data_IF_326242311246
#
_entry.id   IF_326242311246
#
_cell.length_a   1.000
_cell.length_b   1.000
_cell.length_c   1.000
_cell.angle_alpha   90.00
_cell.angle_beta   90.00
_cell.angle_gamma   90.00
#
_symmetry.space_group_name_H-M   'P 1'
#
loop_
_entity.id
_entity.type
_entity.pdbx_description
1 polymer ?
#
# COMPACT_ATOMS: atom_id res chain seq x y z
N UNK A 1 -23.24 -38.41 4.95
CA UNK A 1 -23.33 -37.51 5.45
C UNK A 1 -21.59 -36.46 5.29
N UNK A 2 -21.79 -35.42 5.13
CA UNK A 2 -20.68 -34.55 4.30
C UNK A 2 -20.27 -33.82 5.92
N UNK A 3 -19.02 -33.78 6.26
CA UNK A 3 -19.23 -33.32 7.74
C UNK A 3 -18.40 -31.62 7.20
N UNK A 4 -19.10 -30.69 7.40
CA UNK A 4 -18.86 -29.52 7.05
C UNK A 4 -17.54 -29.35 7.86
N UNK A 5 -16.28 -29.15 7.31
CA UNK A 5 -15.27 -28.43 8.18
C UNK A 5 -15.57 -27.58 9.33
N UNK A 6 -15.14 -27.57 10.63
CA UNK A 6 -15.45 -26.39 11.39
C UNK A 6 -14.27 -25.16 10.77
N UNK A 7 -14.77 -24.06 10.83
CA UNK A 7 -14.30 -22.78 10.92
C UNK A 7 -13.18 -22.41 11.64
N UNK A 8 -13.29 -23.01 12.81
CA UNK A 8 -11.79 -23.40 13.72
C UNK A 8 -10.57 -24.01 12.83
N UNK A 9 -11.05 -25.60 11.73
CA UNK A 9 -10.26 -26.34 11.47
C UNK A 9 -9.68 -25.69 9.90
N UNK A 10 -10.32 -24.79 9.20
CA UNK A 10 -10.20 -24.11 8.19
C UNK A 10 -9.30 -23.12 8.29
N UNK A 11 -9.36 -22.19 9.34
CA UNK A 11 -8.43 -20.94 10.06
C UNK A 11 -6.97 -21.79 10.59
N UNK A 12 -7.14 -22.84 11.31
CA UNK A 12 -5.24 -23.64 11.69
C UNK A 12 -4.95 -23.97 10.31
N UNK A 13 -5.89 -24.53 9.47
CA UNK A 13 -5.13 -25.33 7.78
C UNK A 13 -4.53 -23.75 7.45
N UNK A 14 -4.85 -23.13 6.98
CA UNK A 14 -4.33 -21.17 6.33
C UNK A 14 -3.28 -20.88 6.98
N UNK A 15 -3.13 -21.39 8.61
CA UNK A 15 -1.88 -20.52 9.41
C UNK A 15 -0.97 -21.32 9.13
N UNK A 16 -1.18 -22.71 9.51
CA UNK A 16 -0.04 -23.91 9.00
C UNK A 16 0.28 -23.37 7.64
N UNK A 17 -0.16 -23.46 6.64
CA UNK A 17 0.06 -23.21 5.68
C UNK A 17 0.79 -22.21 5.20
N UNK A 18 0.59 -20.94 5.45
CA UNK A 18 0.87 -20.02 5.29
C UNK A 18 2.28 -19.64 5.72
N UNK A 19 2.74 -20.78 7.33
CA UNK A 19 3.67 -20.48 8.01
C UNK A 19 4.97 -21.50 7.22
N UNK A 20 4.43 -22.42 6.72
CA UNK A 20 5.11 -23.47 5.75
C UNK A 20 5.42 -23.05 4.54
N UNK A 21 4.90 -22.23 3.71
CA UNK A 21 5.09 -22.57 2.31
C UNK A 21 4.63 -20.65 2.32
N UNK A 22 6.40 -20.18 2.46
CA UNK A 22 6.64 -18.69 2.73
C UNK A 22 6.70 -18.36 1.01
N UNK A 23 6.81 -19.32 -0.25
CA UNK A 23 6.59 -18.69 -1.20
C UNK A 23 5.31 -18.14 -1.55
N UNK A 24 4.38 -18.45 -0.80
CA UNK A 24 2.56 -17.55 -0.79
C UNK A 24 2.55 -16.37 -0.71
N UNK A 25 3.08 -16.32 0.59
CA UNK A 25 3.06 -14.55 0.87
C UNK A 25 3.98 -13.49 -0.15
N UNK A 26 5.41 -14.12 -0.64
CA UNK A 26 5.67 -13.80 -2.32
C UNK A 26 4.71 -13.47 -3.59
N UNK A 27 3.97 -14.42 -3.71
CA UNK A 27 3.16 -14.51 -4.69
C UNK A 27 1.76 -13.86 -4.80
N UNK A 28 1.50 -13.61 -3.38
CA UNK A 28 0.14 -12.76 -3.17
C UNK A 28 0.76 -10.99 -3.29
N UNK A 29 1.93 -11.15 -2.85
CA UNK A 29 2.35 -9.53 -2.76
C UNK A 29 2.50 -9.26 -4.38
N UNK A 30 3.39 -9.98 -4.95
CA UNK A 30 3.33 -10.06 -6.30
C UNK A 30 2.04 -9.59 -7.16
N UNK A 31 0.99 -10.53 -7.14
CA UNK A 31 -0.20 -10.32 -7.19
C UNK A 31 -1.25 -8.79 -7.18
N UNK A 32 -1.03 -8.49 -6.12
CA UNK A 32 -1.10 -7.31 -5.71
C UNK A 32 -0.80 -6.30 -6.25
N UNK A 33 1.01 -6.12 -6.04
CA UNK A 33 1.45 -4.96 -7.12
C UNK A 33 1.34 -4.89 -8.79
N UNK A 34 0.90 -6.15 -9.18
CA UNK A 34 0.62 -6.09 -10.29
C UNK A 34 -0.89 -5.70 -10.94
N UNK A 35 -1.89 -5.62 -9.71
CA UNK A 35 -3.19 -5.31 -9.97
C UNK A 35 -2.98 -3.71 -9.07
N UNK A 36 -2.27 -3.36 -8.85
CA UNK A 36 -1.76 -2.10 -8.97
C UNK A 36 -1.23 -1.27 -9.40
N UNK A 37 -0.55 -1.89 -10.77
CA UNK A 37 0.14 -1.22 -11.62
C UNK A 37 -0.18 -1.31 -12.96
N UNK A 38 -1.54 -2.29 -12.88
CA UNK A 38 -2.86 -2.08 -13.99
C UNK A 38 -3.31 -0.88 -13.70
N UNK A 39 -4.06 -0.34 -12.46
CA UNK A 39 -4.59 0.71 -12.11
C UNK A 39 -3.72 2.24 -12.87
N UNK A 40 -2.44 2.16 -12.10
CA UNK A 40 -1.33 3.17 -12.29
C UNK A 40 -1.63 3.39 -14.18
N UNK A 41 -1.38 2.51 -15.14
CA UNK A 41 -1.43 2.79 -16.05
C UNK A 41 -2.39 2.89 -16.86
N UNK A 42 -3.94 2.52 -16.51
CA UNK A 42 -4.78 2.97 -16.54
C UNK A 42 -5.33 4.70 -16.87
N UNK A 43 -4.92 5.32 -15.18
CA UNK A 43 -4.81 6.24 -15.14
C UNK A 43 -4.14 7.53 -15.82
N UNK A 44 -2.57 6.79 -15.85
CA UNK A 44 -1.68 7.23 -16.72
C UNK A 44 -2.04 7.81 -18.57
N UNK A 45 -2.91 6.65 -19.13
CA UNK A 45 -3.24 7.08 -20.06
C UNK A 45 -4.57 7.80 -20.66
N UNK A 46 -5.67 8.05 -19.06
CA UNK A 46 -6.17 8.77 -19.32
C UNK A 46 -6.19 9.95 -18.86
N UNK A 47 -4.93 10.49 -18.08
CA UNK A 47 -3.89 12.10 -18.02
C UNK A 47 -4.00 12.35 -19.55
N UNK A 48 -2.89 11.21 -20.20
CA UNK A 48 -2.58 11.86 -21.43
C UNK A 48 -3.62 12.38 -22.69
N UNK A 49 -5.01 11.73 -22.93
CA UNK A 49 -5.95 11.61 -23.27
C UNK A 49 -5.68 10.32 -24.46
N UNK A 50 -4.67 9.51 -24.44
CA UNK A 50 -4.64 8.43 -25.17
C UNK A 50 -5.88 7.88 -25.54
N UNK A 51 -6.81 7.44 -24.48
CA UNK A 51 -8.51 7.16 -25.05
C UNK A 51 -9.43 8.13 -25.94
N UNK A 52 -8.92 9.48 -25.98
CA UNK A 52 -9.63 9.97 -27.35
C UNK A 52 -8.87 10.09 -28.51
N UNK A 53 -7.92 9.66 -28.26
CA UNK A 53 -7.01 9.55 -29.70
C UNK A 53 -6.58 8.15 -30.19
N UNK A 54 -7.46 6.81 -29.49
CA UNK A 54 -7.33 5.48 -30.08
C UNK A 54 -8.71 4.52 -30.18
N UNK A 55 -9.08 4.71 -31.58
CA UNK A 55 -10.39 4.73 -31.56
C UNK A 55 -10.35 3.22 -31.13
N UNK A 56 -9.74 2.22 -30.74
CA UNK A 56 -10.00 0.53 -30.39
C UNK A 56 -10.11 0.65 -28.56
N UNK A 57 -9.41 1.54 -27.80
CA UNK A 57 -9.73 2.15 -26.35
C UNK A 57 -10.97 2.73 -26.40
N UNK A 58 -11.31 3.88 -27.32
CA UNK A 58 -12.81 4.14 -26.90
C UNK A 58 -13.53 3.37 -27.16
N UNK A 59 -13.62 2.79 -28.49
CA UNK A 59 -14.61 2.07 -28.20
C UNK A 59 -14.60 0.24 -27.03
N UNK A 60 -13.85 0.19 -26.37
CA UNK A 60 -13.85 -0.85 -25.07
C UNK A 60 -14.33 0.14 -23.50
N UNK A 61 -14.07 1.39 -23.39
CA UNK A 61 -14.36 2.09 -22.41
C UNK A 61 -15.09 3.23 -22.92
N UNK A 62 -16.21 3.15 -21.80
CA UNK A 62 -17.10 4.36 -21.79
C UNK A 62 -16.83 6.32 -21.67
N UNK A 63 -17.53 6.94 -22.27
CA UNK A 63 -17.14 8.07 -22.09
C UNK A 63 -17.31 8.46 -20.92
N UNK A 64 -18.45 7.99 -19.98
CA UNK A 64 -18.59 8.77 -18.35
C UNK A 64 -17.16 7.77 -17.76
N UNK A 65 -16.74 6.70 -17.88
CA UNK A 65 -15.44 5.79 -17.65
C UNK A 65 -14.63 6.76 -17.67
N UNK A 66 -14.74 7.01 -18.83
CA UNK A 66 -12.88 8.04 -19.17
C UNK A 66 -13.09 9.49 -18.30
N UNK A 67 -14.24 9.80 -18.95
CA UNK A 67 -14.58 11.77 -18.58
C UNK A 67 -15.05 11.67 -16.82
N UNK A 68 -15.49 10.72 -16.25
CA UNK A 68 -16.03 10.51 -14.67
C UNK A 68 -15.47 9.35 -13.80
N UNK A 69 -14.50 8.41 -14.70
CA UNK A 69 -13.90 7.62 -14.08
C UNK A 69 -13.02 7.50 -12.40
N UNK A 70 -13.11 6.83 -12.11
CA UNK A 70 -13.47 6.55 -10.48
C UNK A 70 -11.99 7.47 -10.06
N UNK A 71 -12.01 7.50 -8.71
CA UNK A 71 -10.95 7.79 -7.52
C UNK A 71 -9.94 6.41 -7.30
N UNK A 72 -9.72 5.68 -8.41
CA UNK A 72 -8.90 4.55 -7.98
C UNK A 72 -7.52 4.53 -7.02
N UNK A 73 -6.62 6.02 -6.85
CA UNK A 73 -5.51 5.99 -6.44
C UNK A 73 -5.58 5.79 -4.85
N UNK A 74 -6.92 5.15 -4.35
CA UNK A 74 -6.78 4.92 -2.75
C UNK A 74 -6.91 3.63 -2.89
N UNK A 75 -7.65 3.26 -4.17
CA UNK A 75 -7.71 1.36 -4.06
C UNK A 75 -6.04 1.08 -4.68
N UNK A 76 -5.65 1.80 -5.37
CA UNK A 76 -4.19 1.25 -5.92
C UNK A 76 -3.33 1.26 -4.93
N UNK A 77 -3.18 2.17 -3.61
CA UNK A 77 -2.44 2.43 -2.51
C UNK A 77 -2.77 1.34 -1.73
N UNK A 78 -4.05 0.69 -1.53
CA UNK A 78 -4.24 -0.03 -0.02
C UNK A 78 -3.95 -1.21 -1.04
N UNK A 79 -4.06 -1.49 -2.39
CA UNK A 79 -3.00 -2.56 -3.15
C UNK A 79 -1.59 -3.00 -2.92
N UNK A 80 -0.92 -1.40 -3.06
CA UNK A 80 0.47 -1.25 -3.03
C UNK A 80 0.59 -1.83 -1.20
N UNK A 81 0.07 -0.91 -0.20
CA UNK A 81 -0.12 -1.57 0.69
C UNK A 81 0.41 -2.50 1.49
N UNK A 82 -1.16 -3.76 1.16
CA UNK A 82 -0.91 -5.14 1.29
C UNK A 82 0.05 -5.92 0.56
N UNK A 83 0.69 -5.19 -0.84
CA UNK A 83 1.75 -6.04 -1.14
C UNK A 83 3.33 -5.89 -0.28
N UNK A 84 3.34 -5.06 0.04
CA UNK A 84 4.26 -4.92 1.24
C UNK A 84 4.38 -5.32 2.21
N UNK A 85 3.32 -5.37 3.01
CA UNK A 85 2.88 -6.10 4.03
C UNK A 85 2.88 -7.45 3.81
N UNK A 86 2.88 -8.07 3.08
CA UNK A 86 3.05 -9.60 2.26
C UNK A 86 4.46 -9.73 2.36
N UNK A 87 5.17 -9.11 1.97
CA UNK A 87 6.69 -9.05 1.77
C UNK A 87 7.37 -9.12 3.21
N UNK A 88 7.24 -7.79 3.85
CA UNK A 88 7.49 -7.53 5.12
C UNK A 88 7.32 -9.04 6.24
N UNK A 89 6.20 -9.63 5.67
CA UNK A 89 5.80 -10.63 6.93
C UNK A 89 6.30 -11.26 6.53
N UNK A 90 6.87 -11.69 4.93
CA UNK A 90 7.45 -12.85 4.46
C UNK A 90 8.95 -13.02 4.93
N UNK A 91 9.81 -12.08 5.33
CA UNK A 91 10.74 -11.86 6.01
C UNK A 91 10.86 -12.24 6.72
N UNK A 92 9.75 -11.43 7.78
CA UNK A 92 9.49 -11.41 9.44
C UNK A 92 9.35 -13.79 9.86
N UNK A 93 8.79 -14.32 8.94
CA UNK A 93 8.45 -15.12 9.26
C UNK A 93 9.91 -15.95 8.18
N UNK A 94 10.46 -15.82 7.88
CA UNK A 94 11.28 -16.77 6.91
C UNK A 94 12.85 -16.75 8.22
N UNK A 95 13.08 -15.53 9.03
CA UNK A 95 13.61 -15.19 9.80
C UNK A 95 13.06 -16.23 11.29
N UNK A 96 12.16 -16.17 11.47
CA UNK A 96 11.34 -16.91 12.46
C UNK A 96 11.44 -18.66 12.46
N UNK A 97 11.11 -18.42 11.36
CA UNK A 97 11.06 -20.16 10.66
C UNK A 97 12.60 -21.03 11.21
N UNK A 98 14.03 -19.72 11.12
CA UNK A 98 15.23 -20.42 10.62
C UNK A 98 15.51 -20.28 12.56
N UNK A 99 14.82 -19.49 13.26
CA UNK A 99 15.17 -19.61 14.77
C UNK A 99 14.32 -20.64 15.23
N UNK A 100 12.79 -21.00 14.92
CA UNK A 100 11.99 -21.72 15.42
C UNK A 100 11.56 -23.19 14.66
N UNK A 101 12.37 -23.87 14.08
CA UNK A 101 12.06 -24.86 12.86
C UNK A 101 11.00 -25.53 13.02
N UNK A 102 10.24 -25.84 14.23
CA UNK A 102 9.19 -26.64 14.56
C UNK A 102 7.53 -25.75 15.39
N UNK A 103 7.99 -24.17 14.96
CA UNK A 103 6.58 -23.77 14.76
C UNK A 103 5.62 -23.80 14.44
N UNK A 104 4.46 -23.81 15.48
CA UNK A 104 2.78 -24.20 14.80
C UNK A 104 2.46 -23.28 14.37
N UNK A 105 2.56 -21.90 15.15
CA UNK A 105 1.91 -20.64 15.01
C UNK A 105 2.78 -19.76 14.60
N UNK A 106 2.06 -18.57 13.58
CA UNK A 106 3.09 -16.96 12.95
C UNK A 106 2.94 -16.96 14.38
N UNK A 107 4.29 -15.74 14.53
CA UNK A 107 4.39 -15.05 15.58
C UNK A 107 3.62 -14.23 15.68
N UNK A 108 3.18 -13.52 17.06
CA UNK A 108 1.75 -12.21 17.53
C UNK A 108 2.16 -10.86 16.40
N UNK A 109 3.90 -10.72 16.85
CA UNK A 109 4.24 -9.49 16.12
C UNK A 109 3.94 -9.37 14.43
N UNK A 110 3.14 -9.82 13.97
CA UNK A 110 2.92 -9.88 12.38
C UNK A 110 1.76 -9.67 12.33
N UNK A 111 0.99 -9.49 13.10
CA UNK A 111 -0.96 -9.48 12.94
C UNK A 111 -0.92 -8.05 12.67
N UNK A 112 -0.29 -7.16 12.60
CA UNK A 112 -0.80 -5.60 12.44
C UNK A 112 -0.59 -5.40 10.92
N UNK A 113 -0.96 -4.56 10.55
CA UNK A 113 -1.00 -3.23 9.37
C UNK A 113 -0.04 -2.28 9.29
N UNK A 114 0.58 -2.69 10.68
CA UNK A 114 1.60 -0.98 10.38
C UNK A 114 3.35 -0.91 9.48
N UNK A 115 3.24 -0.66 8.47
CA UNK A 115 4.44 -1.07 7.40
C UNK A 115 5.01 -0.49 8.13
N UNK A 116 5.56 0.42 8.65
CA UNK A 116 7.03 0.98 9.71
C UNK A 116 7.18 0.13 10.46
N UNK A 117 6.61 -0.55 11.14
CA UNK A 117 6.96 -1.16 12.46
C UNK A 117 7.20 -2.71 11.58
N UNK A 118 6.58 -3.43 10.83
CA UNK A 118 6.98 -3.87 10.01
C UNK A 118 8.23 -3.99 9.25
N UNK A 119 8.56 -3.11 8.79
CA UNK A 119 10.03 -2.99 8.11
C UNK A 119 11.11 -3.58 9.33
N UNK A 120 10.75 -2.40 10.71
CA UNK A 120 11.61 -2.27 11.65
C UNK A 120 11.75 -4.11 12.43
N UNK A 121 10.25 -4.70 12.40
CA UNK A 121 10.44 -5.85 12.77
C UNK A 121 11.19 -6.83 12.07
N UNK A 122 11.62 -6.39 10.57
CA UNK A 122 11.67 -7.31 9.54
C UNK A 122 13.33 -7.20 8.95
N UNK A 123 13.76 -6.20 9.80
CA UNK A 123 15.05 -5.73 10.40
C UNK A 123 15.33 -5.09 8.68
N UNK A 124 14.38 -4.26 8.05
CA UNK A 124 14.75 -3.52 6.91
C UNK A 124 14.80 -2.20 7.09
N UNK A 125 15.82 -1.59 6.97
CA UNK A 125 15.85 0.54 6.66
C UNK A 125 15.05 1.41 5.30
N UNK A 126 14.15 1.54 5.84
CA UNK A 126 13.57 2.65 4.91
C UNK A 126 14.11 3.70 5.09
N UNK A 127 14.61 4.75 4.02
CA UNK A 127 14.41 6.14 4.46
C UNK A 127 13.12 6.96 4.44
N UNK A 128 13.91 7.95 5.08
CA UNK A 128 12.58 9.27 5.13
C UNK A 128 10.99 9.09 4.36
N UNK A 129 11.86 9.28 3.03
CA UNK A 129 10.41 9.11 1.90
C UNK A 129 9.87 7.64 1.87
N UNK A 130 10.67 6.58 2.10
CA UNK A 130 9.66 5.30 1.89
C UNK A 130 8.78 5.58 3.17
N UNK A 131 9.44 5.67 4.56
CA UNK A 131 8.93 5.86 5.68
C UNK A 131 7.86 6.70 5.28
N UNK A 132 7.59 7.86 5.04
CA UNK A 132 6.15 8.69 4.55
C UNK A 132 5.24 7.99 3.60
N UNK A 133 5.66 7.02 2.74
CA UNK A 133 4.41 6.91 1.93
C UNK A 133 3.99 5.73 3.00
N UNK A 134 4.63 4.76 2.99
CA UNK A 134 4.35 3.41 4.13
C UNK A 134 3.41 4.19 5.05
N UNK A 135 3.55 5.33 5.28
CA UNK A 135 2.26 6.08 6.49
C UNK A 135 1.38 6.19 5.98
N UNK A 136 1.45 6.46 4.60
CA UNK A 136 0.37 6.80 3.37
C UNK A 136 -0.80 5.63 2.97
N UNK A 137 -0.06 4.73 2.98
CA UNK A 137 -0.35 3.52 2.32
C UNK A 137 -0.98 2.53 3.40
N UNK A 138 0.05 2.59 4.27
CA UNK A 138 -1.39 2.25 5.72
C UNK A 138 -2.47 2.82 5.93
N UNK A 139 -3.09 3.89 6.28
CA UNK A 139 -4.38 4.71 5.90
C UNK A 139 -4.93 4.45 4.93
N UNK A 140 -4.61 3.65 3.76
CA UNK A 140 -5.32 3.36 2.85
C UNK A 140 -5.82 1.70 2.70
N UNK A 141 -5.00 1.07 3.50
CA UNK A 141 -5.28 -0.56 3.70
C UNK A 141 -6.46 -0.40 4.76
N UNK A 142 -5.98 0.20 6.18
CA UNK A 142 -6.84 0.40 6.97
C UNK A 142 -8.50 0.40 6.81
N UNK A 143 -8.34 1.50 6.12
CA UNK A 143 -9.52 2.65 6.21
C UNK A 143 -10.16 3.29 4.72
N UNK A 144 -9.01 4.14 4.38
CA UNK A 144 -9.20 4.96 3.20
C UNK A 144 -9.32 4.46 2.26
N UNK A 145 -8.80 3.16 1.65
CA UNK A 145 -8.77 2.66 0.39
C UNK A 145 -10.04 1.51 0.28
N UNK A 146 -10.76 1.28 1.75
CA UNK A 146 -11.58 -0.03 1.87
C UNK A 146 -13.08 0.86 2.02
N UNK A 147 -13.21 2.17 2.77
CA UNK A 147 -14.40 2.95 2.79
C UNK A 147 -13.74 4.92 1.57
N UNK A 148 -15.16 4.76 1.41
CA UNK A 148 -15.20 6.43 0.79
C UNK A 148 -15.23 7.46 1.18
N UNK A 149 -15.62 7.37 2.83
CA UNK A 149 -16.15 8.04 3.68
C UNK A 149 -15.74 7.26 4.98
N UNK A 150 -14.95 8.06 6.07
CA UNK A 150 -14.76 8.15 7.16
C UNK A 150 -15.52 7.82 8.00
N UNK A 151 -15.83 6.32 9.13
CA UNK A 151 -17.41 6.17 9.83
C UNK A 151 -16.61 6.73 11.03
N UNK A 152 -15.69 6.77 11.72
CA UNK A 152 -16.07 7.97 12.64
C UNK A 152 -14.41 9.14 13.01
N UNK A 153 -14.83 9.86 13.67
CA UNK A 153 -14.16 11.31 14.27
C UNK A 153 -12.51 10.84 14.46
N UNK A 154 -11.69 9.76 14.92
CA UNK A 154 -10.53 8.81 14.86
C UNK A 154 -9.84 8.79 13.81
N UNK A 155 -10.76 8.59 12.30
CA UNK A 155 -10.28 7.86 10.76
C UNK A 155 -10.55 9.75 10.49
N UNK A 156 -10.53 10.51 10.74
CA UNK A 156 -10.89 11.77 10.25
C UNK A 156 -9.49 12.59 10.71
N UNK A 157 -8.54 13.15 9.52
CA UNK A 157 -7.35 13.82 9.95
C UNK A 157 -7.71 14.38 11.42
N UNK A 158 -6.42 14.87 12.13
CA UNK A 158 -6.27 15.70 12.92
C UNK A 158 -6.66 17.02 12.48
N UNK A 159 -7.99 17.47 13.36
CA UNK A 159 -8.91 18.98 13.14
C UNK A 159 -8.22 19.93 12.20
N UNK A 160 -8.04 19.97 10.88
CA UNK A 160 -7.72 21.22 10.43
C UNK A 160 -8.14 22.67 11.31
N UNK A 161 -7.88 23.31 12.07
CA UNK A 161 -8.84 24.83 12.40
C UNK A 161 -9.78 25.31 11.66
N UNK A 162 -11.10 25.06 12.17
CA UNK A 162 -12.04 25.38 10.95
C UNK A 162 -11.74 26.97 10.97
N UNK A 163 -12.05 27.16 9.10
CA UNK A 163 -11.99 29.07 9.43
C UNK A 163 -13.27 29.60 9.25
N UNK A 164 -13.62 30.85 9.75
CA UNK A 164 -14.78 31.54 9.50
C UNK A 164 -15.37 31.70 8.36
N UNK A 165 -14.76 31.61 7.64
CA UNK A 165 -14.99 31.94 5.89
C UNK A 165 -14.38 31.12 4.95
N UNK A 166 -15.01 31.10 3.82
CA UNK A 166 -14.20 30.74 2.67
C UNK A 166 -12.96 31.26 1.82
N UNK A 167 -12.97 32.59 2.28
CA UNK A 167 -11.77 34.25 2.09
C UNK A 167 -10.77 33.56 2.75
N UNK A 168 -11.22 33.63 4.28
CA UNK A 168 -10.10 32.75 5.52
C UNK A 168 -9.16 31.70 5.07
N UNK A 169 -10.27 30.89 4.29
CA UNK A 169 -9.53 29.52 4.03
C UNK A 169 -8.57 29.86 2.50
N UNK A 170 -9.15 30.72 1.73
CA UNK A 170 -7.85 31.11 0.32
C UNK A 170 -6.83 31.66 0.89
N UNK A 171 -7.18 32.93 1.95
CA UNK A 171 -6.00 33.56 2.34
C UNK A 171 -5.15 32.46 2.62
N UNK A 172 -5.51 31.41 3.69
CA UNK A 172 -4.37 30.54 4.59
C UNK A 172 -3.55 29.87 3.41
N UNK A 173 -3.94 29.55 2.26
CA UNK A 173 -3.78 28.83 1.42
C UNK A 173 -2.95 29.13 0.58
N UNK A 174 -3.33 30.85 -0.21
CA UNK A 174 -2.50 31.70 -0.28
C UNK A 174 -0.79 32.26 0.21
N UNK A 175 -1.10 31.92 1.62
CA UNK A 175 0.30 32.17 2.36
C UNK A 175 0.83 31.15 2.20
N UNK A 176 0.00 29.81 2.53
CA UNK A 176 1.25 29.12 3.03
C UNK A 176 1.98 28.64 1.26
N UNK A 177 1.36 28.95 0.47
CA UNK A 177 2.17 28.93 -1.06
C UNK A 177 3.19 30.25 -0.76
N UNK A 178 3.01 31.05 -0.62
CA UNK A 178 4.11 32.33 -0.05
C UNK A 178 5.06 31.92 -0.13
N UNK A 179 4.88 31.26 1.40
CA UNK A 179 6.05 31.14 2.42
C UNK A 179 6.62 29.60 1.43
N UNK A 180 5.80 28.87 1.18
CA UNK A 180 6.43 27.88 0.46
C UNK A 180 7.34 27.90 -0.97
N UNK A 181 7.25 29.18 -1.41
CA UNK A 181 7.57 29.86 -2.44
C UNK A 181 9.06 30.89 -2.00
N UNK A 182 9.04 31.47 -0.93
CA UNK A 182 10.14 32.49 -0.39
C UNK A 182 11.07 31.39 0.47
N UNK A 183 10.66 29.39 0.32
CA UNK A 183 11.46 29.03 1.30
C UNK A 183 11.83 28.94 2.66
N UNK A 184 10.67 29.47 3.20
CA UNK A 184 10.11 29.62 4.95
C UNK A 184 9.61 28.59 5.04
N UNK A 185 8.98 27.81 4.37
CA UNK A 185 8.64 26.41 4.98
C UNK A 185 8.66 25.29 4.05
N UNK A 186 8.93 24.16 4.07
CA UNK A 186 8.80 23.39 3.46
C UNK A 186 7.39 23.24 2.36
N UNK A 187 7.85 22.97 1.35
CA UNK A 187 6.58 22.05 0.41
C UNK A 187 6.02 20.65 1.58
N UNK A 188 5.60 21.00 2.21
CA UNK A 188 5.21 19.63 3.30
C UNK A 188 3.84 19.41 2.80
N UNK A 189 3.77 18.35 1.67
CA UNK A 189 2.60 17.98 1.24
C UNK A 189 2.32 17.16 2.67
N UNK A 190 0.92 17.35 2.98
CA UNK A 190 0.74 16.43 4.34
C UNK A 190 -0.18 15.36 3.68
N UNK A 191 0.29 14.06 4.91
CA UNK A 191 -0.58 12.70 4.11
C UNK A 191 -1.75 13.10 3.51
N UNK A 192 -2.54 13.35 4.13
CA UNK A 192 -3.81 13.95 3.52
C UNK A 192 -4.11 14.81 2.26
N UNK A 193 -3.26 15.55 1.87
CA UNK A 193 -2.75 16.30 0.50
C UNK A 193 -2.35 14.94 -0.76
N UNK A 194 -2.14 13.84 0.18
CA UNK A 194 -1.29 12.95 -1.07
C UNK A 194 -2.12 11.64 -1.12
N UNK A 195 -2.84 11.67 0.18
CA UNK A 195 -4.10 10.14 0.34
C UNK A 195 -5.01 11.05 -1.00
N UNK A 196 -5.34 12.36 -1.01
CA UNK A 196 -6.90 12.40 -1.78
C UNK A 196 -6.24 13.26 -3.34
N UNK A 197 -4.80 12.78 -3.64
CA UNK A 197 -4.13 13.29 -4.99
C UNK A 197 -4.14 12.23 -5.61
N UNK A 198 -3.80 12.41 -7.28
CA UNK A 198 -3.74 11.02 -7.31
C UNK A 198 -1.81 10.55 -7.32
N UNK A 199 -1.68 9.19 -7.61
CA UNK A 199 -0.14 8.58 -7.49
C UNK A 199 0.30 9.56 -8.62
N UNK A 200 1.61 10.54 -7.97
CA UNK A 200 2.61 11.18 -8.67
C UNK A 200 4.09 10.25 -9.01
N UNK A 201 4.37 10.76 -9.66
CA UNK A 201 6.32 10.08 -9.96
C UNK A 201 6.69 10.10 -8.94
N UNK A 202 6.90 10.73 -8.21
CA UNK A 202 7.62 10.30 -7.25
C UNK A 202 7.33 9.63 -5.78
N UNK A 203 6.23 9.30 -5.74
CA UNK A 203 5.37 8.32 -5.21
C UNK A 203 5.76 6.89 -6.09
N UNK A 204 5.18 7.11 -7.03
CA UNK A 204 5.70 5.88 -7.83
C UNK A 204 6.41 5.16 -7.80
N UNK A 205 7.80 6.01 -8.28
CA UNK A 205 8.99 5.38 -8.23
C UNK A 205 9.55 5.23 -6.75
N UNK A 206 9.58 5.51 -5.98
CA UNK A 206 9.54 6.02 -4.45
C UNK A 206 9.16 4.33 -3.99
N UNK A 207 7.40 4.12 -3.74
CA UNK A 207 7.06 2.73 -4.05
C UNK A 207 7.79 1.89 -4.26
N UNK A 208 7.73 2.00 -6.26
CA UNK A 208 8.49 0.67 -6.67
C UNK A 208 9.95 0.59 -6.69
N UNK A 209 10.68 1.28 -6.16
CA UNK A 209 12.21 1.28 -6.00
C UNK A 209 11.86 0.34 -4.36
N UNK A 210 11.38 0.41 -3.92
CA UNK A 210 11.10 -0.07 -2.61
C UNK A 210 10.66 -1.59 -2.80
N UNK A 211 9.50 -2.02 -3.49
CA UNK A 211 9.04 -3.34 -3.90
C UNK A 211 10.25 -3.95 -4.50
N UNK A 212 11.39 -2.89 -5.36
CA UNK A 212 12.00 -3.91 -6.01
C UNK A 212 13.29 -4.78 -4.68
N UNK A 213 13.97 -3.70 -4.12
CA UNK A 213 14.57 -3.97 -2.87
C UNK A 213 13.75 -5.08 -2.07
N UNK A 214 12.72 -5.13 -1.26
CA UNK A 214 12.23 -6.23 -0.66
C UNK A 214 12.00 -7.67 -1.52
N UNK A 215 11.62 -7.24 -2.82
CA UNK A 215 11.56 -8.44 -3.61
C UNK A 215 12.68 -9.39 -3.65
N UNK A 216 13.74 -8.45 -3.47
CA UNK A 216 15.59 -9.39 -3.44
C UNK A 216 16.09 -9.31 -2.55
N UNK A 217 15.51 -8.84 -1.42
CA UNK A 217 15.48 -9.55 -0.36
C UNK A 217 14.89 -10.92 0.37
N UNK A 218 13.39 -10.97 -0.10
CA UNK A 218 12.83 -12.37 0.34
C UNK A 218 13.28 -13.46 -1.08
N UNK A 219 13.75 -13.06 -2.03
CA UNK A 219 14.50 -14.08 -2.98
C UNK A 219 15.58 -14.77 -2.17
N UNK A 220 16.26 -13.86 -1.66
CA UNK A 220 17.85 -14.34 -1.23
C UNK A 220 17.36 -15.08 0.00
N UNK A 221 16.26 -14.77 0.37
CA UNK A 221 15.85 -16.01 1.94
C UNK A 221 15.13 -17.48 1.20
N UNK A 222 14.15 -16.76 0.39
CA UNK A 222 13.67 -18.50 0.05
C UNK A 222 15.34 -19.20 -0.89
N UNK A 223 15.96 -18.60 -1.11
CA UNK A 223 17.04 -19.95 -2.78
C UNK A 223 17.94 -20.35 -1.59
N UNK A 224 17.84 -19.83 -0.19
CA UNK A 224 18.87 -20.27 0.83
C UNK A 224 17.99 -21.21 2.03
N UNK A 225 16.37 -21.21 1.88
CA UNK A 225 15.43 -22.31 2.22
C UNK A 225 15.69 -23.35 1.40
N UNK A 226 15.33 -23.17 -0.13
CA UNK A 226 15.53 -24.34 -0.52
C UNK A 226 16.63 -25.31 -0.88
N UNK A 227 17.81 -24.21 -0.30
CA UNK A 227 19.13 -24.94 0.01
C UNK A 227 19.84 -25.79 1.63
N UNK A 228 18.53 -25.65 2.39
CA UNK A 228 18.68 -26.29 3.22
C UNK A 228 18.12 -27.58 4.10
N UNK A 229 17.16 -27.51 2.53
CA UNK A 229 16.14 -28.66 2.47
C UNK A 229 16.91 -29.70 1.53
N UNK A 230 18.08 -29.78 1.00
CA UNK A 230 18.71 -30.58 -0.13
C UNK A 230 19.93 -31.27 0.49
#
# INVERSE_FOLDING_TARGET
MCKYEDKSDSFNFEKTFCLQNLKVWRNEALNLFYSAEVLYHFEQRKMVNIFHSDEQLTALFSDDLVKRGCFNFRVQRMLWAYGFENLLKCIILAEFKLSNPYATEVPKNIIGHCLVKLAKDAHFTLSDQEEFYCGILEKCSVWAGRYPLPLSAGQMYKKREALSSREALHERAQNQIERWIKGEIPRTFTEADVIHAQIGYEEYSTCKNLKERLIAKVADLLDNEDSNQN
#
